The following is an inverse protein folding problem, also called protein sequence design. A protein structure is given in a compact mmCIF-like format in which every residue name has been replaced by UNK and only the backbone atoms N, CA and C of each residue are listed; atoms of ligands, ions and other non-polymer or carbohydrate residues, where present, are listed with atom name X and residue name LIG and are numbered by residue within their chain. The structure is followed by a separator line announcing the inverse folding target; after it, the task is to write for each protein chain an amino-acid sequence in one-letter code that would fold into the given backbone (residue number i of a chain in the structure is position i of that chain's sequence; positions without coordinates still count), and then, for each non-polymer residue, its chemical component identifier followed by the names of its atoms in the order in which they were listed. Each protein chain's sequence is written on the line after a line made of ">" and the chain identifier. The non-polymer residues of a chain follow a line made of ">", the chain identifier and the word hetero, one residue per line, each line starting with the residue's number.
data_IF_520375003496
#
_entry.id   IF_520375003496
#
_cell.length_a   1.000
_cell.length_b   1.000
_cell.length_c   1.000
_cell.angle_alpha   90.00
_cell.angle_beta   90.00
_cell.angle_gamma   90.00
#
_symmetry.space_group_name_H-M   'P 1'
#
loop_
_entity.id
_entity.type
_entity.pdbx_description
1 polymer ?
#
# COMPACT_ATOMS: atom_id res chain seq x y z
N UNK A 1 -15.29 -8.27 -5.02
CA UNK A 1 -14.08 -7.12 -4.24
C UNK A 1 -13.53 -8.04 -3.37
N UNK A 2 -13.88 -8.97 -2.43
CA UNK A 2 -12.99 -10.30 -1.51
C UNK A 2 -12.18 -10.99 -2.85
N UNK A 3 -13.05 -11.15 -3.94
CA UNK A 3 -12.27 -12.12 -5.06
C UNK A 3 -11.37 -11.61 -5.41
N UNK A 4 -11.07 -10.09 -5.81
CA UNK A 4 -10.31 -9.19 -6.19
C UNK A 4 -8.81 -9.17 -5.26
N UNK A 5 -9.35 -8.94 -3.58
CA UNK A 5 -8.44 -9.19 -2.66
C UNK A 5 -7.42 -10.74 -2.41
N UNK A 6 -8.46 -11.55 -2.62
CA UNK A 6 -7.78 -12.89 -2.87
C UNK A 6 -6.71 -12.79 -4.07
N UNK A 7 -7.08 -12.63 -4.98
CA UNK A 7 -6.43 -13.02 -6.08
C UNK A 7 -4.95 -11.78 -6.20
N UNK A 8 -5.01 -11.13 -5.39
CA UNK A 8 -4.43 -9.78 -5.19
C UNK A 8 -3.27 -10.12 -4.47
N UNK A 9 -3.47 -10.86 -2.87
CA UNK A 9 -2.92 -11.44 -2.25
C UNK A 9 -2.22 -12.71 -2.59
N UNK A 10 -2.75 -13.66 -3.30
CA UNK A 10 -2.04 -14.80 -4.21
C UNK A 10 -1.14 -14.41 -5.28
N UNK A 11 -0.82 -13.44 -5.60
CA UNK A 11 0.22 -12.47 -6.74
C UNK A 11 1.12 -11.89 -6.03
N UNK A 12 0.69 -12.09 -4.33
CA UNK A 12 1.98 -10.73 -3.89
C UNK A 12 2.47 -12.37 -3.37
N UNK A 13 2.98 -13.61 -3.60
CA UNK A 13 3.58 -14.36 -2.70
C UNK A 13 5.15 -14.66 -2.45
N UNK A 14 5.53 -13.63 -1.92
CA UNK A 14 6.98 -13.41 -1.65
C UNK A 14 6.91 -13.85 0.06
N UNK A 15 6.20 -14.01 1.06
CA UNK A 15 6.06 -14.52 2.25
C UNK A 15 4.37 -14.04 2.48
N UNK A 16 4.39 -15.57 3.64
CA UNK A 16 3.23 -15.84 4.11
C UNK A 16 2.73 -14.25 4.92
N UNK A 17 3.19 -13.52 5.54
CA UNK A 17 3.42 -12.14 6.38
C UNK A 17 3.15 -11.13 4.72
N UNK A 18 3.76 -10.85 4.24
CA UNK A 18 3.47 -10.01 2.88
C UNK A 18 2.29 -10.26 2.31
N UNK A 19 1.88 -11.95 1.91
CA UNK A 19 0.66 -12.17 1.35
C UNK A 19 -0.74 -11.88 1.85
N UNK A 20 -0.56 -11.62 3.35
CA UNK A 20 -1.39 -11.44 4.67
C UNK A 20 -1.85 -10.05 4.70
N UNK A 21 -1.00 -9.12 4.63
CA UNK A 21 -0.44 -7.75 4.82
C UNK A 21 -1.20 -7.18 3.75
N UNK A 22 -0.83 -7.67 2.41
CA UNK A 22 -1.09 -7.55 1.15
C UNK A 22 -3.01 -7.39 0.63
N UNK A 23 -3.14 -8.63 0.62
CA UNK A 23 -4.91 -8.87 1.19
C UNK A 23 -5.88 -8.32 2.00
N UNK A 24 -5.27 -7.74 3.21
CA UNK A 24 -5.88 -6.86 4.19
C UNK A 24 -5.71 -5.21 3.64
N UNK A 25 -4.80 -4.62 3.21
CA UNK A 25 -4.82 -3.40 2.77
C UNK A 25 -5.67 -3.56 1.25
N UNK A 26 -5.58 -4.28 0.40
CA UNK A 26 -6.47 -4.28 -0.76
C UNK A 26 -8.20 -4.35 -0.27
N UNK A 27 -8.42 -4.93 0.79
CA UNK A 27 -9.57 -5.20 0.97
C UNK A 27 -9.98 -3.86 1.82
N UNK A 28 -9.53 -3.16 2.54
CA UNK A 28 -9.37 -1.47 3.00
C UNK A 28 -9.22 -1.15 1.87
N UNK A 29 -8.28 -0.95 1.03
CA UNK A 29 -8.79 0.01 -0.43
C UNK A 29 -10.26 -0.24 -1.26
N UNK A 30 -10.88 -1.38 -1.13
CA UNK A 30 -12.16 -2.22 -1.92
C UNK A 30 -13.06 -1.24 -1.06
N UNK A 31 -13.06 -1.52 0.72
CA UNK A 31 -14.18 -0.89 1.31
C UNK A 31 -14.02 0.62 1.12
N UNK A 32 -13.06 1.36 0.75
CA UNK A 32 -12.55 2.74 0.72
C UNK A 32 -13.29 3.59 -0.31
N UNK A 33 -13.23 2.49 -1.52
CA UNK A 33 -13.72 2.77 -2.91
C UNK A 33 -15.47 2.60 -2.65
N UNK A 34 -16.27 1.76 -1.76
CA UNK A 34 -17.50 1.93 -1.59
C UNK A 34 -18.25 3.01 -0.99
N UNK A 35 -17.46 3.26 0.20
CA UNK A 35 -17.57 5.16 0.65
C UNK A 35 -17.36 5.90 -0.18
N UNK A 36 -16.45 6.23 -1.30
CA UNK A 36 -16.00 7.32 -2.19
C UNK A 36 -17.04 6.90 -3.20
N UNK A 37 -17.18 5.60 -3.72
CA UNK A 37 -18.08 5.72 -5.33
C UNK A 37 -18.91 6.87 -5.26
N UNK A 38 -19.68 7.37 -4.33
CA UNK A 38 -20.72 8.48 -4.55
C UNK A 38 -20.13 9.93 -4.43
N UNK A 39 -19.09 10.20 -4.36
CA UNK A 39 -18.24 11.86 -4.17
C UNK A 39 -18.16 12.31 -5.16
N UNK A 40 -17.52 13.21 -5.53
CA UNK A 40 -17.41 14.19 -6.93
C UNK A 40 -15.72 13.45 -7.19
N UNK A 41 -15.12 13.18 -5.69
CA UNK A 41 -13.45 12.86 -6.12
C UNK A 41 -13.84 11.16 -6.75
N UNK A 42 -12.81 10.93 -7.89
CA UNK A 42 -12.40 10.04 -8.46
C UNK A 42 -12.34 9.06 -7.57
N UNK A 43 -12.97 7.69 -7.23
CA UNK A 43 -12.63 6.85 -6.16
C UNK A 43 -11.53 5.85 -6.47
N UNK A 44 -11.58 5.80 -7.78
CA UNK A 44 -10.49 5.59 -8.42
C UNK A 44 -9.20 5.94 -8.30
N UNK A 45 -8.98 7.82 -8.23
CA UNK A 45 -8.33 8.29 -7.57
C UNK A 45 -7.87 7.90 -6.43
N UNK A 46 -8.54 7.70 -5.34
CA UNK A 46 -8.35 7.52 -3.83
C UNK A 46 -7.55 6.32 -3.29
N UNK A 47 -7.96 5.02 -3.81
CA UNK A 47 -7.71 3.89 -3.76
C UNK A 47 -6.11 4.05 -4.50
N UNK A 48 -5.70 5.07 -5.25
CA UNK A 48 -4.62 4.75 -5.80
C UNK A 48 -3.41 5.64 -4.82
N UNK A 49 -4.27 7.06 -4.48
CA UNK A 49 -3.50 7.77 -4.05
C UNK A 49 -2.68 7.23 -2.35
N UNK A 50 -3.64 6.42 -1.54
CA UNK A 50 -3.37 5.55 -0.06
C UNK A 50 -2.04 5.23 -0.45
N UNK A 51 -2.45 3.92 -0.93
CA UNK A 51 -0.93 2.97 -1.51
C UNK A 51 0.69 3.85 -1.97
N UNK A 52 0.02 4.66 -3.04
CA UNK A 52 1.28 5.64 -3.09
C UNK A 52 1.82 6.27 -2.16
N UNK A 53 0.97 7.56 -1.10
CA UNK A 53 1.37 8.25 -0.41
C UNK A 53 2.35 7.54 0.97
N UNK A 54 1.64 5.71 0.96
CA UNK A 54 2.34 4.84 1.58
C UNK A 54 3.83 4.47 1.47
N UNK A 55 3.72 3.82 0.13
CA UNK A 55 5.56 4.14 -0.80
C UNK A 55 6.01 4.88 -0.48
N UNK A 56 5.76 6.34 -0.85
CA UNK A 56 6.71 7.49 -0.73
C UNK A 56 6.99 7.71 0.60
N UNK A 57 6.17 7.43 1.49
CA UNK A 57 6.64 7.63 3.24
C UNK A 57 8.22 6.58 3.01
N UNK A 58 7.87 5.26 2.62
CA UNK A 58 8.48 4.12 2.79
C UNK A 58 10.18 4.64 2.77
N UNK A 59 9.88 4.68 1.24
CA UNK A 59 11.29 5.43 0.30
C UNK A 59 11.59 6.49 1.16
N UNK A 60 11.09 7.70 1.28
CA UNK A 60 11.60 8.92 2.47
C UNK A 60 12.06 8.05 3.59
N UNK A 61 11.52 7.05 4.32
CA UNK A 61 12.10 6.87 5.62
C UNK A 61 13.60 5.71 5.14
N UNK A 62 13.51 5.14 4.03
CA UNK A 62 14.66 4.18 4.01
C UNK A 62 16.06 5.50 3.34
N UNK A 63 15.49 6.46 2.79
CA UNK A 63 16.51 7.11 2.65
C UNK A 63 17.16 8.13 3.36
N UNK A 64 16.55 8.65 4.76
CA UNK A 64 17.18 9.07 5.95
C UNK A 64 17.76 8.23 6.87
N UNK A 65 17.27 6.83 6.80
CA UNK A 65 17.87 5.72 7.33
C UNK A 65 18.97 5.21 6.88
N UNK A 66 19.32 5.00 5.71
CA UNK A 66 20.39 4.50 4.74
C UNK A 66 21.39 5.99 4.82
N UNK A 67 21.02 7.58 4.68
CA UNK A 67 22.18 8.92 4.80
C UNK A 67 22.68 8.60 6.09
N UNK A 68 21.84 8.58 7.36
CA UNK A 68 22.74 8.17 8.76
C UNK A 68 23.56 7.43 9.05
N UNK A 69 22.89 6.19 8.15
CA UNK A 69 24.12 4.89 8.25
C UNK A 69 25.51 5.26 8.03
N UNK A 70 25.79 6.20 6.29
CA UNK A 70 26.89 7.07 5.67
C UNK A 70 27.68 7.74 6.22
N UNK A 71 26.79 8.33 7.34
CA UNK A 71 27.51 9.50 8.10
C UNK A 71 27.88 9.22 9.29
N UNK A 72 27.69 7.93 10.02
CA UNK A 72 28.19 7.47 11.49
C UNK A 72 29.30 6.50 10.66
N UNK A 73 29.28 5.98 9.78
CA UNK A 73 30.91 5.06 9.31
C UNK A 73 31.85 5.96 8.65
N UNK A 74 31.67 7.08 8.69
CA UNK A 74 32.70 8.14 8.27
C UNK A 74 33.68 8.92 10.02
#
# INVERSE_FOLDING_TARGET
>A
MIVASIIFGILHSYSLFYMISTFLAVVILNYSYLIYRNKTLSSFAIVLSIPSIHNIIDVLLFIITNRNTLIFNL
#
